data_IF_012928707020
#
_entry.id   IF_012928707020
#
_cell.length_a   1.000
_cell.length_b   1.000
_cell.length_c   1.000
_cell.angle_alpha   90.00
_cell.angle_beta   90.00
_cell.angle_gamma   90.00
#
_symmetry.space_group_name_H-M   'P 1'
#
loop_
_entity.id
_entity.type
_entity.pdbx_description
1 polymer ?
#
# COMPACT_ATOMS: atom_id res chain seq x y z
N UNK A 1 -27.26 18.28 11.23
CA UNK A 1 -25.89 18.98 10.49
C UNK A 1 -25.43 20.03 11.07
N UNK A 2 -24.47 18.87 12.51
CA UNK A 2 -23.26 19.16 13.32
C UNK A 2 -22.47 19.29 12.82
N UNK A 3 -21.51 20.44 12.63
CA UNK A 3 -20.57 21.51 12.66
C UNK A 3 -19.34 20.52 13.06
N UNK A 4 -18.85 19.88 11.44
CA UNK A 4 -17.54 19.68 11.19
C UNK A 4 -16.63 20.55 11.61
N UNK A 5 -16.05 20.51 13.25
CA UNK A 5 -15.06 21.73 13.38
C UNK A 5 -13.99 21.74 12.51
N UNK A 6 -14.07 23.12 11.80
CA UNK A 6 -13.51 23.14 10.85
C UNK A 6 -11.70 23.13 10.74
N UNK A 7 -11.22 21.77 10.12
CA UNK A 7 -10.11 20.77 10.49
C UNK A 7 -8.62 21.92 10.02
N UNK A 8 -8.20 22.67 10.49
CA UNK A 8 -7.05 23.61 10.24
C UNK A 8 -6.06 23.01 8.75
N UNK A 9 -6.09 24.18 7.83
CA UNK A 9 -5.48 24.08 6.83
C UNK A 9 -4.08 23.27 6.87
N UNK A 10 -3.19 23.31 8.63
CA UNK A 10 -2.21 22.92 9.11
C UNK A 10 -2.40 21.41 9.54
N UNK A 11 -3.53 20.94 9.58
CA UNK A 11 -3.79 19.44 9.78
C UNK A 11 -4.12 18.73 8.61
N UNK A 12 -4.60 19.49 8.02
CA UNK A 12 -5.17 19.05 6.39
C UNK A 12 -3.52 18.55 6.03
N UNK A 13 -2.85 19.26 5.39
CA UNK A 13 -1.05 19.92 5.13
C UNK A 13 -0.56 18.63 5.85
N UNK A 14 -0.61 18.73 6.91
CA UNK A 14 0.27 17.30 8.09
C UNK A 14 -0.06 15.97 7.19
N UNK A 15 -1.37 15.77 7.63
CA UNK A 15 -2.07 14.29 6.97
C UNK A 15 -2.25 13.95 5.73
N UNK A 16 -1.76 15.26 4.92
CA UNK A 16 -1.66 14.48 3.24
C UNK A 16 0.31 14.13 2.91
N UNK A 17 1.35 15.38 4.08
CA UNK A 17 2.75 14.79 3.60
C UNK A 17 2.94 13.54 4.37
N UNK A 18 2.14 13.37 5.91
CA UNK A 18 2.55 11.92 6.44
C UNK A 18 1.93 10.58 5.71
N UNK A 19 0.39 10.53 5.36
CA UNK A 19 0.03 9.82 4.22
C UNK A 19 0.79 9.65 3.15
N UNK A 20 1.12 10.86 2.26
CA UNK A 20 1.91 10.73 0.91
C UNK A 20 3.13 9.81 1.41
N UNK A 21 3.90 10.34 2.34
CA UNK A 21 4.87 10.06 2.26
C UNK A 21 5.48 8.42 2.90
N UNK A 22 4.24 7.77 4.02
CA UNK A 22 4.24 6.53 4.22
C UNK A 22 3.78 6.08 3.43
N UNK A 23 2.97 6.37 1.99
CA UNK A 23 2.35 5.13 0.85
C UNK A 23 4.00 5.43 -0.04
N UNK A 24 4.55 6.29 -0.13
CA UNK A 24 6.12 6.59 -0.85
C UNK A 24 6.77 5.68 0.21
N UNK A 25 6.77 5.20 0.97
CA UNK A 25 7.97 4.91 1.66
C UNK A 25 7.67 3.24 1.58
N UNK A 26 6.15 2.86 2.05
CA UNK A 26 5.86 1.65 1.97
C UNK A 26 5.86 0.64 0.07
N UNK A 27 5.58 1.75 -0.77
CA UNK A 27 5.54 1.33 -1.99
C UNK A 27 7.34 0.76 -2.36
N UNK A 28 7.85 1.84 -2.00
CA UNK A 28 9.28 1.80 -2.36
C UNK A 28 9.96 0.10 -2.07
N UNK A 29 9.70 0.50 -0.72
CA UNK A 29 10.10 -0.56 0.11
C UNK A 29 9.65 -2.33 -0.55
N UNK A 30 8.55 -2.29 -1.07
CA UNK A 30 7.89 -3.23 -1.84
C UNK A 30 8.26 -3.38 -2.71
N UNK A 31 8.45 -2.37 -3.85
CA UNK A 31 9.43 -2.51 -5.12
C UNK A 31 10.30 -3.25 -4.77
N UNK A 32 11.06 -2.86 -3.93
CA UNK A 32 12.42 -2.83 -3.95
C UNK A 32 12.59 -4.97 -4.47
N UNK A 33 12.15 -5.40 -4.04
CA UNK A 33 12.04 -6.85 -3.89
C UNK A 33 12.24 -7.35 -5.77
N UNK A 34 11.27 -6.59 -6.54
CA UNK A 34 11.17 -6.82 -7.86
C UNK A 34 12.22 -7.04 -8.90
N UNK A 35 13.46 -5.89 -7.96
CA UNK A 35 14.82 -5.74 -8.54
C UNK A 35 15.83 -6.23 -8.04
N UNK A 36 15.71 -7.06 -6.66
CA UNK A 36 16.41 -8.26 -5.89
C UNK A 36 16.22 -9.35 -6.47
N UNK A 37 15.09 -9.72 -6.33
CA UNK A 37 14.60 -11.39 -6.77
C UNK A 37 15.34 -12.00 -7.29
N UNK A 38 16.03 -12.36 -9.13
CA UNK A 38 16.43 -12.69 -9.41
C UNK A 38 17.83 -13.21 -8.80
N UNK A 39 18.54 -11.93 -8.63
CA UNK A 39 20.14 -12.36 -7.74
C UNK A 39 19.91 -12.83 -6.26
N UNK A 40 18.92 -12.60 -5.01
CA UNK A 40 18.76 -13.31 -4.22
C UNK A 40 18.30 -14.92 -4.53
N UNK A 41 17.58 -15.47 -5.67
CA UNK A 41 17.76 -16.82 -6.46
C UNK A 41 19.18 -17.55 -6.58
N UNK A 42 19.76 -16.41 -7.50
CA UNK A 42 21.27 -17.12 -7.92
C UNK A 42 21.42 -17.19 -5.90
N UNK A 43 22.11 -16.26 -5.36
CA UNK A 43 22.72 -16.29 -3.80
C UNK A 43 22.44 -17.32 -3.21
N UNK A 44 21.43 -17.10 -2.86
CA UNK A 44 21.03 -18.43 -1.88
C UNK A 44 20.58 -20.20 -2.69
N UNK A 45 21.34 -19.72 -4.00
CA UNK A 45 20.93 -21.38 -4.78
C UNK A 45 19.70 -22.22 -4.73
N UNK A 46 18.70 -21.15 -5.15
CA UNK A 46 16.99 -21.82 -4.97
C UNK A 46 16.33 -21.82 -5.93
N UNK A 47 15.67 -22.51 -5.81
CA UNK A 47 14.53 -22.82 -7.17
C UNK A 47 13.74 -21.38 -7.59
N UNK A 48 13.27 -21.42 -8.59
CA UNK A 48 12.49 -20.14 -8.73
C UNK A 48 11.22 -20.15 -7.99
N UNK A 49 10.90 -21.29 -8.09
CA UNK A 49 9.32 -21.48 -7.25
C UNK A 49 9.18 -21.13 -5.87
N UNK A 50 10.65 -21.53 -5.26
CA UNK A 50 11.12 -20.48 -3.71
C UNK A 50 11.22 -18.98 -3.83
N UNK A 51 11.99 -19.03 -4.85
CA UNK A 51 12.19 -17.49 -5.22
C UNK A 51 10.54 -17.03 -5.19
N UNK A 52 10.17 -17.37 -5.79
CA UNK A 52 8.43 -16.36 -6.07
C UNK A 52 7.73 -16.74 -5.00
N UNK A 53 7.62 -17.51 -3.76
CA UNK A 53 7.14 -17.62 -2.56
C UNK A 53 8.06 -16.82 -1.96
N UNK A 54 8.62 -15.83 -2.08
CA UNK A 54 8.67 -14.89 -0.90
C UNK A 54 7.96 -13.69 -1.28
N UNK A 55 7.25 -13.39 -2.44
CA UNK A 55 6.42 -12.51 -2.66
C UNK A 55 5.11 -12.85 -2.13
N UNK A 56 4.86 -13.91 -2.02
CA UNK A 56 3.25 -14.82 -1.39
C UNK A 56 3.28 -14.42 -0.17
N UNK A 57 4.54 -14.82 0.62
CA UNK A 57 4.58 -14.78 2.13
C UNK A 57 4.48 -13.18 2.52
N UNK A 58 5.03 -12.23 1.98
CA UNK A 58 4.95 -10.85 1.71
C UNK A 58 3.60 -10.34 1.87
N UNK A 59 2.66 -11.30 0.68
CA UNK A 59 1.37 -10.70 0.14
C UNK A 59 0.62 -11.12 1.73
N UNK A 60 0.66 -12.21 1.85
CA UNK A 60 -0.06 -12.78 3.52
C UNK A 60 0.33 -12.45 4.63
N UNK A 61 1.36 -11.87 4.66
CA UNK A 61 1.89 -10.43 5.49
C UNK A 61 0.81 -9.49 5.45
N UNK A 62 0.72 -8.99 4.15
CA UNK A 62 -0.05 -7.56 4.25
C UNK A 62 -1.58 -8.20 4.72
N UNK A 63 -1.82 -9.04 4.52
CA UNK A 63 -3.35 -9.62 5.10
C UNK A 63 -3.17 -9.47 6.47
N UNK A 64 -2.56 -10.10 7.35
CA UNK A 64 -2.43 -10.21 8.77
C UNK A 64 -2.16 -9.19 9.20
N UNK A 65 -1.20 -8.08 8.09
CA UNK A 65 -1.03 -7.12 9.36
C UNK A 65 -2.24 -5.72 9.06
N UNK A 66 -2.87 -6.08 7.53
CA UNK A 66 -4.71 -5.18 7.60
C UNK A 66 -5.49 -5.66 8.53
N UNK A 67 -5.66 -7.20 9.03
CA UNK A 67 -6.82 -7.25 9.74
C UNK A 67 -6.13 -6.98 11.33
N UNK A 68 -4.80 -6.94 11.74
CA UNK A 68 -4.51 -6.81 13.06
C UNK A 68 -4.08 -5.55 13.32
N UNK A 69 -3.61 -4.72 12.47
CA UNK A 69 -3.23 -3.35 12.48
C UNK A 69 -4.60 -2.22 12.27
N UNK A 70 -5.51 -2.26 11.30
CA UNK A 70 -7.09 -1.85 11.14
C UNK A 70 -7.74 -1.71 12.55
N UNK A 71 -8.37 -2.54 13.16
CA UNK A 71 -8.72 -2.38 14.81
C UNK A 71 -8.10 -2.40 15.81
N UNK A 72 -6.53 -2.66 15.64
CA UNK A 72 -5.52 -1.80 16.54
C UNK A 72 -5.58 -0.17 16.33
N UNK A 73 -5.76 0.23 15.40
CA UNK A 73 -5.59 1.39 15.12
C UNK A 73 -7.03 2.49 15.28
N UNK A 74 -8.11 1.64 15.45
CA UNK A 74 -9.13 2.38 15.70
C UNK A 74 -9.09 2.32 17.35
N UNK A 75 -8.51 1.63 17.90
CA UNK A 75 -8.41 1.44 19.55
C UNK A 75 -7.36 2.28 20.16
N UNK A 76 -6.31 1.88 19.59
CA UNK A 76 -5.21 2.69 19.99
C UNK A 76 -4.39 3.94 19.46
N UNK A 77 -5.09 4.34 18.63
CA UNK A 77 -4.37 5.65 17.75
C UNK A 77 -4.20 5.08 16.93
N UNK A 78 -4.45 6.53 15.34
CA UNK A 78 -3.98 6.42 14.40
C UNK A 78 -2.36 6.47 13.89
N UNK A 79 -2.26 7.21 15.04
CA UNK A 79 -0.74 8.18 14.75
C UNK A 79 0.15 7.02 15.35
N UNK A 80 0.05 6.22 16.06
CA UNK A 80 0.47 5.49 17.49
C UNK A 80 1.03 3.96 16.75
N UNK A 81 -0.15 3.55 15.45
CA UNK A 81 -0.37 2.51 14.57
C UNK A 81 0.29 2.54 13.76
N UNK A 82 0.34 3.88 12.88
CA UNK A 82 0.89 4.61 11.61
C UNK A 82 2.28 4.08 12.15
N UNK A 83 3.02 4.47 13.21
CA UNK A 83 4.60 4.62 13.41
C UNK A 83 5.05 3.03 13.87
N UNK A 84 4.32 2.68 14.78
CA UNK A 84 4.18 0.97 15.27
C UNK A 84 4.60 0.23 13.70
N UNK A 85 3.35 0.26 12.79
CA UNK A 85 3.59 -0.84 11.42
C UNK A 85 4.34 0.28 10.44
N UNK A 86 5.41 1.19 10.96
CA UNK A 86 5.97 1.79 9.64
C UNK A 86 7.74 1.61 10.68
N UNK A 87 7.77 1.60 11.69
CA UNK A 87 8.89 0.75 12.18
C UNK A 87 8.73 -0.61 12.23
N UNK A 88 8.11 -1.66 12.05
CA UNK A 88 8.23 -3.13 11.93
C UNK A 88 8.38 -3.35 10.19
N UNK A 89 8.11 -2.72 9.03
CA UNK A 89 8.00 -3.14 7.93
C UNK A 89 9.75 -2.68 7.68
N UNK A 90 10.10 -1.37 8.21
CA UNK A 90 11.43 -0.57 7.94
C UNK A 90 12.38 -0.92 8.61
N UNK A 91 12.12 -1.87 9.74
CA UNK A 91 13.43 -2.57 10.47
C UNK A 91 13.13 -3.87 9.54
N UNK A 92 12.19 -4.31 9.30
CA UNK A 92 12.22 -5.89 9.09
C UNK A 92 13.01 -6.12 7.39
N UNK A 93 12.89 -4.48 6.90
CA UNK A 93 13.20 -4.08 5.20
C UNK A 93 14.81 -3.67 5.55
N UNK A 94 15.56 -3.27 6.62
CA UNK A 94 16.63 -2.92 6.88
C UNK A 94 17.23 -4.43 7.19
N UNK A 95 16.73 -4.97 7.94
CA UNK A 95 17.32 -6.60 8.11
C UNK A 95 17.60 -7.26 7.23
N UNK A 96 17.05 -7.21 6.10
CA UNK A 96 17.14 -7.91 5.12
C UNK A 96 18.14 -8.07 4.69
N UNK A 97 19.17 -7.07 4.59
CA UNK A 97 20.63 -6.82 4.23
C UNK A 97 21.35 -8.09 5.09
N UNK A 98 21.12 -8.57 5.71
CA UNK A 98 21.72 -9.54 6.32
C UNK A 98 21.53 -10.90 6.59
N UNK A 99 20.34 -11.19 5.94
CA UNK A 99 19.72 -11.99 5.39
C UNK A 99 20.39 -13.40 5.19
N UNK A 100 21.10 -14.41 5.81
CA UNK A 100 22.20 -15.27 5.34
C UNK A 100 21.02 -16.55 4.90
N UNK A 101 20.23 -17.06 4.98
CA UNK A 101 19.12 -18.28 4.13
C UNK A 101 18.14 -18.06 3.86
N UNK A 102 17.34 -18.62 3.64
CA UNK A 102 15.91 -18.41 2.57
C UNK A 102 14.32 -17.88 3.92
N UNK A 103 14.80 -19.15 4.56
CA UNK A 103 14.02 -18.94 6.16
C UNK A 103 13.84 -17.64 6.72
N UNK A 104 15.22 -16.63 6.76
CA UNK A 104 15.14 -15.56 7.35
C UNK A 104 14.50 -14.80 6.40
N UNK A 105 14.76 -14.87 5.21
CA UNK A 105 14.23 -14.10 4.05
C UNK A 105 12.54 -14.20 4.32
N UNK A 106 11.93 -14.96 4.26
CA UNK A 106 10.76 -15.31 4.64
C UNK A 106 10.27 -14.50 6.04
N UNK A 107 10.61 -15.08 6.66
CA UNK A 107 10.17 -14.48 7.95
C UNK A 107 10.35 -12.88 8.02
N UNK A 108 11.53 -12.32 7.70
CA UNK A 108 11.72 -10.69 7.67
C UNK A 108 10.70 -10.05 6.82
N UNK A 109 9.98 -11.10 5.10
CA UNK A 109 9.41 -10.48 4.28
C UNK A 109 7.61 -10.82 5.06
N UNK A 110 7.44 -11.26 5.55
CA UNK A 110 6.13 -11.41 5.85
C UNK A 110 6.13 -10.49 7.03
N UNK A 111 7.08 -10.02 7.48
CA UNK A 111 6.90 -9.36 8.46
C UNK A 111 7.13 -7.53 7.85
N UNK A 112 7.84 -6.78 6.75
CA UNK A 112 7.67 -6.29 5.76
C UNK A 112 6.36 -6.00 5.76
N UNK A 113 5.85 -7.37 5.23
CA UNK A 113 4.09 -7.68 4.63
C UNK A 113 3.51 -6.86 6.10
N UNK A 114 3.40 -7.70 6.91
CA UNK A 114 2.58 -7.33 7.99
C UNK A 114 2.50 -5.82 8.35
N UNK A 115 3.48 -5.18 8.35
CA UNK A 115 3.77 -3.59 8.72
C UNK A 115 3.70 -2.77 7.72
N UNK A 116 3.46 -2.99 6.10
CA UNK A 116 2.77 -2.48 4.58
C UNK A 116 1.59 -2.79 4.86
N UNK A 117 0.80 -3.80 4.85
CA UNK A 117 -0.92 -4.05 5.16
C UNK A 117 -1.09 -3.21 6.41
N UNK A 118 -0.29 -2.86 7.38
CA UNK A 118 -0.85 -2.11 8.49
C UNK A 118 -1.07 -1.01 8.16
N UNK A 119 0.24 -0.56 7.92
CA UNK A 119 0.31 1.10 7.73
C UNK A 119 -0.55 1.32 6.55
N UNK A 120 -0.35 0.98 5.52
CA UNK A 120 -2.05 1.22 4.48
C UNK A 120 -3.53 1.51 4.63
N UNK A 121 -3.56 0.75 5.58
CA UNK A 121 -5.11 0.43 6.05
C UNK A 121 -5.12 1.83 7.09
N UNK A 122 -4.30 2.54 8.10
CA UNK A 122 -4.16 3.28 9.03
C UNK A 122 -3.84 4.62 8.05
N UNK A 123 -3.29 4.42 6.64
CA UNK A 123 -2.86 5.92 6.24
C UNK A 123 -4.83 6.12 5.47
N UNK A 124 -5.39 5.12 4.75
CA UNK A 124 -6.83 5.30 4.62
C UNK A 124 -7.74 5.66 5.43
N UNK A 125 -7.47 5.23 6.30
CA UNK A 125 -8.27 5.74 7.79
C UNK A 125 -7.83 7.21 8.04
N UNK A 126 -7.06 7.66 8.24
CA UNK A 126 -6.26 9.23 8.72
C UNK A 126 -7.04 10.20 7.74
N UNK A 127 -6.79 9.74 6.13
CA UNK A 127 -7.41 10.34 5.22
C UNK A 127 -8.82 10.64 5.18
N UNK A 128 -9.90 9.40 5.73
CA UNK A 128 -10.93 9.68 6.00
C UNK A 128 -11.40 10.34 7.13
N UNK A 129 -10.49 10.61 8.04
CA UNK A 129 -10.63 11.16 9.24
C UNK A 129 -10.75 12.54 9.18
N UNK A 130 -9.78 13.50 7.89
CA UNK A 130 -9.71 14.59 7.98
C UNK A 130 -10.29 14.95 7.04
N UNK A 131 -10.57 14.23 5.69
CA UNK A 131 -11.37 15.05 4.70
C UNK A 131 -12.71 14.55 4.42
N UNK A 132 -13.11 15.82 3.57
CA UNK A 132 -15.21 15.66 3.98
C UNK A 132 -14.95 14.25 2.39
N UNK A 133 -16.29 13.84 2.10
CA UNK A 133 -16.48 12.80 1.41
C UNK A 133 -16.32 13.10 -0.56
N UNK A 134 -16.54 14.65 -0.19
CA UNK A 134 -16.25 15.36 -1.43
C UNK A 134 -14.95 15.54 -1.82
N UNK A 135 -13.56 15.41 -1.13
CA UNK A 135 -12.53 15.84 -1.11
C UNK A 135 -11.49 14.75 -1.54
N UNK A 136 -12.25 13.80 -0.86
CA UNK A 136 -11.85 12.22 -0.08
C UNK A 136 -10.89 11.51 -1.18
N UNK A 137 -12.05 11.10 -2.32
CA UNK A 137 -11.27 10.48 -3.56
C UNK A 137 -10.23 10.92 -4.00
N UNK A 138 -9.89 12.67 -4.66
CA UNK A 138 -8.87 13.30 -5.23
C UNK A 138 -7.67 13.02 -4.06
N UNK A 139 -7.99 12.95 -2.71
CA UNK A 139 -6.77 13.34 -1.31
C UNK A 139 -6.26 11.84 -1.61
N UNK A 140 -7.05 11.05 -1.58
CA UNK A 140 -6.81 9.26 -1.75
C UNK A 140 -5.81 8.92 -3.09
N UNK A 141 -6.49 9.66 -4.07
CA UNK A 141 -5.74 9.46 -5.50
C UNK A 141 -4.21 10.34 -5.65
N UNK A 142 -3.87 12.00 -4.86
CA UNK A 142 -2.80 12.01 -4.34
C UNK A 142 -1.47 11.33 -3.98
N UNK A 143 -2.23 10.72 -2.30
CA UNK A 143 -1.29 9.87 -1.72
C UNK A 143 -0.98 8.89 -2.31
N UNK A 144 -2.14 7.90 -3.19
CA UNK A 144 -1.43 7.16 -3.81
C UNK A 144 -0.84 6.88 -5.00
N UNK A 145 -0.79 8.41 -5.91
CA UNK A 145 0.34 8.43 -6.95
C UNK A 145 1.61 8.72 -6.50
N UNK A 146 1.13 8.93 -4.96
CA UNK A 146 3.12 9.82 -4.46
C UNK A 146 3.29 8.06 -3.68
N UNK A 147 2.61 6.93 -3.55
CA UNK A 147 3.30 5.44 -3.58
C UNK A 147 3.80 4.92 -4.54
N UNK A 148 3.16 5.34 -6.16
CA UNK A 148 3.90 5.21 -7.49
C UNK A 148 4.86 5.47 -7.62
N UNK A 149 5.19 6.88 -7.10
CA UNK A 149 6.34 7.82 -7.29
C UNK A 149 7.62 6.96 -6.23
N UNK A 150 7.25 6.65 -5.17
CA UNK A 150 8.34 6.01 -4.60
C UNK A 150 8.83 4.36 -4.94
N UNK A 151 7.87 3.91 -5.61
CA UNK A 151 8.24 2.68 -6.60
C UNK A 151 9.41 3.44 -7.71
N UNK A 152 9.10 4.26 -8.50
CA UNK A 152 9.91 4.69 -9.54
C UNK A 152 11.31 5.51 -8.44
N UNK A 153 11.43 6.26 -7.71
CA UNK A 153 12.56 6.29 -6.82
C UNK A 153 13.03 4.90 -6.07
N UNK A 154 12.49 4.07 -5.55
CA UNK A 154 13.11 2.58 -5.52
C UNK A 154 13.53 1.77 -6.77
N UNK A 155 13.23 2.27 -8.22
CA UNK A 155 13.91 1.73 -8.93
C UNK A 155 15.17 2.41 -9.29
N UNK A 156 15.13 3.26 -9.18
CA UNK A 156 16.24 4.41 -9.86
C UNK A 156 17.55 4.20 -8.21
N UNK A 157 16.93 4.04 -7.54
CA UNK A 157 18.11 3.73 -6.18
C UNK A 157 18.39 2.23 -6.34
N UNK A 158 18.04 0.99 -6.92
CA UNK A 158 18.45 0.09 -6.77
C UNK A 158 19.59 0.06 -8.36
N UNK A 159 19.29 0.45 -9.07
CA UNK A 159 19.95 0.83 -10.64
C UNK A 159 21.62 0.77 -10.48
N UNK A 160 21.36 2.37 -9.36
CA UNK A 160 22.31 2.64 -8.69
C UNK A 160 23.29 1.84 -7.52
N UNK A 161 22.99 1.29 -6.99
CA UNK A 161 22.97 0.51 -5.91
C UNK A 161 23.41 -1.13 -5.89
N UNK A 162 22.79 -1.52 -6.95
CA UNK A 162 22.73 -3.38 -6.77
C UNK A 162 24.66 -3.40 -7.53
N UNK A 163 24.87 -2.59 -8.76
CA UNK A 163 26.23 -2.83 -9.33
C UNK A 163 27.33 -2.53 -8.33
N UNK A 164 26.77 -1.48 -7.27
CA UNK A 164 28.54 -1.28 -6.08
C UNK A 164 28.07 -2.11 -5.21
N UNK A 165 27.25 -2.73 -4.33
CA UNK A 165 26.88 -3.13 -3.22
C UNK A 165 25.77 -4.17 -3.06
N UNK A 166 25.64 -5.25 -4.54
CA UNK A 166 24.56 -6.19 -4.82
C UNK A 166 23.07 -6.00 -4.33
N UNK A 167 22.66 -6.27 -3.86
CA UNK A 167 20.98 -6.37 -3.38
C UNK A 167 21.33 -6.40 -1.93
N UNK A 168 22.00 -6.63 -0.79
CA UNK A 168 22.01 -6.04 0.87
C UNK A 168 21.78 -4.84 0.13
N UNK A 169 22.39 -3.81 -0.13
CA UNK A 169 22.68 -2.68 0.19
C UNK A 169 21.66 -1.96 -0.19
N UNK A 170 21.07 -2.48 -0.76
CA UNK A 170 19.33 -1.61 -1.75
C UNK A 170 18.54 -1.96 -0.41
N UNK A 171 18.36 -2.73 -0.03
CA UNK A 171 17.30 -3.15 1.57
C UNK A 171 17.93 -1.84 2.99
N UNK A 172 19.30 -1.93 3.24
CA UNK A 172 20.09 -0.68 3.89
C UNK A 172 18.94 0.13 3.90
N UNK A 173 18.75 0.84 2.35
CA UNK A 173 18.31 2.05 1.96
C UNK A 173 16.92 1.77 2.09
N UNK A 174 16.32 1.09 2.27
CA UNK A 174 14.74 0.68 2.89
C UNK A 174 15.03 0.72 3.84
N UNK A 175 15.49 0.56 4.59
CA UNK A 175 15.35 0.94 6.20
C UNK A 175 15.31 2.15 6.73
N UNK A 176 15.21 3.46 5.86
CA UNK A 176 15.53 4.94 6.13
C UNK A 176 13.74 5.13 6.44
N UNK A 177 12.24 4.47 6.37
CA UNK A 177 11.36 4.69 6.56
C UNK A 177 10.81 5.24 8.50
N UNK A 178 12.29 4.36 8.95
CA UNK A 178 12.12 4.10 10.23
C UNK A 178 12.57 5.59 11.00
N UNK A 179 13.02 6.70 10.37
CA UNK A 179 13.29 7.93 10.61
C UNK A 179 11.57 8.60 10.42
N UNK A 180 10.62 8.01 9.24
CA UNK A 180 9.72 8.59 9.26
C UNK A 180 9.05 8.29 10.32
N UNK A 181 8.47 7.16 10.95
CA UNK A 181 7.66 6.06 12.09
C UNK A 181 8.24 7.02 13.26
N UNK A 182 9.22 7.45 13.44
CA UNK A 182 10.02 8.66 14.79
C UNK A 182 9.31 9.70 15.02
N UNK A 183 9.59 10.35 13.29
CA UNK A 183 8.60 11.49 13.58
C UNK A 183 7.41 11.67 13.20
N UNK A 184 6.85 10.82 12.81
CA UNK A 184 5.14 10.50 13.31
C UNK A 184 4.77 10.14 14.57
N UNK A 185 5.44 9.54 15.50
CA UNK A 185 5.41 9.02 16.47
C UNK A 185 5.80 10.27 17.69
N UNK A 186 6.77 11.03 17.35
CA UNK A 186 7.06 12.11 18.14
C UNK A 186 6.48 13.33 18.18
N UNK A 187 6.02 13.85 16.61
CA UNK A 187 5.55 14.94 16.20
C UNK A 187 4.25 15.14 15.61
N UNK A 188 3.40 14.44 15.26
CA UNK A 188 2.33 13.94 14.88
C UNK A 188 1.53 14.00 15.82
N UNK A 189 0.19 14.90 16.27
CA UNK A 189 -0.47 14.41 17.02
C UNK A 189 -1.61 13.48 16.72
N UNK A 190 -2.46 13.05 17.53
CA UNK A 190 -3.63 11.87 17.08
C UNK A 190 -4.74 12.45 15.71
N UNK A 191 -5.65 12.23 15.40
CA UNK A 191 -6.98 13.20 14.56
C UNK A 191 -7.92 13.16 16.10
N UNK A 192 -8.58 14.97 15.44
CA UNK A 192 -9.83 15.21 16.27
C UNK A 192 -10.32 14.04 16.30
N UNK A 193 -11.13 13.67 15.35
CA UNK A 193 -12.27 12.85 15.15
C UNK A 193 -12.02 11.35 15.98
N UNK A 194 -10.51 11.03 15.94
CA UNK A 194 -10.38 10.17 16.66
C UNK A 194 -10.27 9.80 18.12
N UNK A 195 -10.20 10.79 18.78
CA UNK A 195 -9.83 11.91 20.17
C UNK A 195 -11.52 11.87 20.12
N UNK A 196 -12.27 12.29 19.91
CA UNK A 196 -14.04 12.50 20.00
C UNK A 196 -14.52 11.23 19.82
N UNK A 197 -14.31 10.24 19.06
CA UNK A 197 -15.23 9.01 19.10
C UNK A 197 -14.79 8.11 19.82
N UNK A 198 -13.20 8.59 20.63
CA UNK A 198 -12.93 7.65 22.32
C UNK A 198 -13.52 8.19 23.57
N UNK A 199 -13.65 9.67 23.36
CA UNK A 199 -14.22 10.06 24.31
C UNK A 199 -15.93 9.63 24.88
N UNK A 200 -16.38 9.77 23.43
CA UNK A 200 -17.82 9.14 23.32
C UNK A 200 -17.89 7.47 23.89
N UNK A 201 -17.35 6.92 23.36
CA UNK A 201 -17.22 5.57 23.59
C UNK A 201 -16.77 4.94 24.76
N UNK A 202 -15.81 6.28 25.31
CA UNK A 202 -15.48 5.76 26.76
C UNK A 202 -16.91 6.32 27.84
N UNK A 203 -18.03 6.83 27.68
CA UNK A 203 -18.97 7.32 28.08
C UNK A 203 -20.41 6.13 27.69
N UNK A 204 -20.07 5.40 27.03
CA UNK A 204 -20.94 4.21 26.51
C UNK A 204 -19.93 2.66 26.78
N UNK A 205 -21.04 1.87 27.31
CA UNK A 205 -20.44 0.66 27.47
C UNK A 205 -19.58 -0.46 26.37
N UNK A 206 -18.21 -0.48 26.73
CA UNK A 206 -17.30 -1.00 25.69
C UNK A 206 -17.84 -1.66 25.08
N UNK A 207 -18.03 -1.80 23.48
CA UNK A 207 -17.91 -3.14 22.36
C UNK A 207 -16.99 -2.74 22.08
N UNK A 208 -15.87 -4.02 22.10
CA UNK A 208 -14.43 -4.23 21.53
C UNK A 208 -14.95 -4.17 20.26
N UNK A 209 -14.31 -3.49 19.41
CA UNK A 209 -14.13 -2.93 17.94
C UNK A 209 -13.61 -4.61 17.71
N UNK A 210 -14.29 -5.48 16.92
CA UNK A 210 -13.76 -6.43 16.61
C UNK A 210 -14.12 -6.69 14.91
N UNK A 211 -13.42 -7.31 14.25
CA UNK A 211 -13.57 -7.97 12.85
C UNK A 211 -14.55 -8.31 12.47
N UNK A 212 -15.35 -8.91 13.51
CA UNK A 212 -17.18 -9.51 13.18
C UNK A 212 -17.99 -8.12 13.37
N UNK A 213 -17.89 -7.54 13.15
CA UNK A 213 -18.57 -6.09 13.42
C UNK A 213 -18.68 -5.91 12.17
N UNK A 214 -17.82 -5.96 11.12
CA UNK A 214 -17.92 -6.18 9.60
C UNK A 214 -18.98 -7.36 8.84
N UNK A 215 -19.75 -7.81 9.74
CA UNK A 215 -20.38 -9.08 9.22
C UNK A 215 -21.65 -9.32 10.14
N UNK A 216 -21.40 -7.90 11.09
CA UNK A 216 -22.34 -7.70 11.86
C UNK A 216 -23.72 -6.46 11.33
N UNK A 217 -25.07 -6.22 12.04
CA UNK A 217 -25.89 -5.05 11.50
C UNK A 217 -26.25 -5.05 10.28
N UNK A 218 -26.04 -5.86 9.50
CA UNK A 218 -26.77 -6.23 8.08
C UNK A 218 -25.60 -6.33 6.91
N UNK A 219 -24.37 -5.57 7.40
CA UNK A 219 -23.43 -5.42 6.51
C UNK A 219 -22.53 -6.43 6.00
N UNK A 220 -22.50 -7.93 6.46
CA UNK A 220 -22.04 -8.77 5.71
C UNK A 220 -22.47 -9.51 4.23
N UNK A 221 -23.29 -8.78 3.58
CA UNK A 221 -23.42 -8.74 2.28
C UNK A 221 -22.67 -7.95 1.84
N UNK A 222 -22.43 -6.63 2.41
CA UNK A 222 -21.26 -5.51 1.96
C UNK A 222 -19.89 -6.20 1.63
N UNK A 223 -19.90 -6.46 3.03
CA UNK A 223 -18.22 -6.74 3.10
C UNK A 223 -17.82 -8.42 2.41
N UNK A 224 -18.60 -9.36 1.89
CA UNK A 224 -18.37 -10.14 1.28
C UNK A 224 -18.08 -9.64 0.01
N UNK A 225 -19.21 -8.72 -0.59
CA UNK A 225 -19.29 -8.78 -2.01
C UNK A 225 -17.87 -7.13 -2.36
N UNK A 226 -17.70 -6.38 -1.49
CA UNK A 226 -16.39 -5.40 -1.36
C UNK A 226 -15.00 -6.46 -1.32
N UNK A 227 -15.57 -7.08 -0.41
CA UNK A 227 -13.61 -8.36 -0.66
C UNK A 227 -13.88 -9.13 -1.81
N UNK A 228 -14.43 -9.77 -2.54
CA UNK A 228 -14.71 -10.35 -3.84
C UNK A 228 -14.58 -9.35 -4.79
N UNK A 229 -15.00 -8.41 -4.94
CA UNK A 229 -14.38 -7.31 -5.81
C UNK A 229 -13.01 -6.99 -5.46
N UNK A 230 -12.37 -7.05 -4.74
CA UNK A 230 -11.17 -5.95 -4.15
C UNK A 230 -10.06 -7.81 -4.88
N UNK A 231 -10.43 -8.87 -4.44
CA UNK A 231 -9.67 -10.05 -4.65
C UNK A 231 -9.50 -10.36 -6.22
N UNK A 232 -10.82 -10.11 -7.02
CA UNK A 232 -10.94 -10.12 -8.61
C UNK A 232 -9.80 -9.03 -9.14
N UNK A 233 -10.22 -7.93 -8.71
CA UNK A 233 -9.64 -6.76 -8.79
C UNK A 233 -7.67 -6.78 -9.01
N UNK A 234 -7.47 -6.91 -7.66
CA UNK A 234 -5.77 -7.45 -7.43
C UNK A 234 -5.46 -8.64 -8.42
N UNK A 235 -6.25 -9.87 -8.44
CA UNK A 235 -5.47 -10.80 -8.97
C UNK A 235 -5.32 -10.55 -10.38
N UNK A 236 -6.46 -9.72 -10.83
CA UNK A 236 -6.67 -9.38 -12.46
C UNK A 236 -5.18 -8.38 -12.34
N UNK A 237 -5.26 -7.18 -12.11
CA UNK A 237 -4.22 -6.91 -11.54
C UNK A 237 -3.01 -7.40 -12.05
N UNK A 238 -2.57 -7.71 -10.95
CA UNK A 238 -1.34 -8.64 -10.37
C UNK A 238 -0.71 -9.68 -11.62
N UNK A 239 -1.99 -10.71 -11.98
CA UNK A 239 -2.17 -11.62 -13.06
C UNK A 239 -1.34 -10.65 -14.52
N UNK A 240 -2.12 -10.19 -14.70
CA UNK A 240 -1.71 -9.00 -16.24
C UNK A 240 -0.25 -8.27 -15.86
N UNK A 241 -0.16 -7.61 -14.84
CA UNK A 241 1.23 -6.85 -15.07
C UNK A 241 2.06 -7.76 -14.86
N UNK A 242 2.18 -8.89 -14.40
CA UNK A 242 3.64 -10.44 -14.23
C UNK A 242 3.95 -11.02 -15.03
N UNK A 243 3.05 -10.84 -15.48
CA UNK A 243 2.43 -12.09 -16.70
C UNK A 243 2.85 -11.56 -18.27
N UNK A 244 2.06 -10.02 -18.56
CA UNK A 244 1.98 -9.34 -20.06
C UNK A 244 3.52 -9.26 -20.42
N UNK A 245 4.47 -9.02 -19.50
CA UNK A 245 5.46 -8.34 -20.24
C UNK A 245 6.23 -9.64 -21.06
N UNK A 246 6.03 -10.77 -20.32
CA UNK A 246 7.00 -12.38 -20.60
C UNK A 246 6.31 -12.75 -21.30
N UNK A 247 4.59 -12.46 -22.13
CA UNK A 247 3.68 -13.38 -22.61
C UNK A 247 4.15 -12.45 -24.46
N UNK A 248 4.64 -11.05 -23.91
CA UNK A 248 4.38 -10.22 -25.28
C UNK A 248 5.98 -10.22 -25.84
N UNK A 249 6.97 -10.48 -24.51
CA UNK A 249 8.38 -11.08 -25.32
C UNK A 249 8.48 -12.47 -26.20
N UNK A 250 7.73 -13.41 -25.46
CA UNK A 250 7.50 -14.83 -26.26
C UNK A 250 7.35 -14.74 -27.17
N UNK A 251 5.92 -14.32 -27.33
CA UNK A 251 5.26 -13.99 -28.52
C UNK A 251 5.35 -13.18 -30.13
N UNK A 252 5.67 -11.96 -29.34
CA UNK A 252 5.46 -10.81 -30.63
C UNK A 252 7.19 -10.43 -30.29
N UNK A 253 7.91 -10.70 -30.19
CA UNK A 253 9.53 -11.07 -30.22
C UNK A 253 9.79 -9.43 -29.85
N UNK A 254 9.14 -9.07 -29.12
CA UNK A 254 9.66 -7.70 -28.73
C UNK A 254 11.12 -7.37 -27.74
N UNK A 255 12.15 -6.22 -27.98
CA UNK A 255 13.13 -6.66 -27.61
C UNK A 255 12.74 -5.93 -25.98
N UNK A 256 13.97 -6.48 -25.15
CA UNK A 256 13.37 -5.56 -23.34
C UNK A 256 13.31 -4.64 -23.04
N UNK A 257 13.91 -3.78 -24.36
CA UNK A 257 13.70 -1.76 -23.94
C UNK A 257 12.98 -1.84 -24.15
N UNK A 258 11.24 -2.20 -25.06
CA UNK A 258 10.04 -2.33 -25.22
C UNK A 258 9.55 -2.58 -24.04
N UNK A 259 9.69 -3.79 -23.57
CA UNK A 259 8.94 -3.99 -22.29
C UNK A 259 9.30 -3.13 -20.81
N UNK A 260 10.51 -2.35 -20.86
CA UNK A 260 10.66 -1.31 -20.11
C UNK A 260 10.03 -0.08 -20.41
N UNK A 261 9.84 0.65 -21.56
CA UNK A 261 9.07 1.10 -22.41
C UNK A 261 7.55 1.32 -22.13
N UNK A 262 6.86 0.09 -22.13
CA UNK A 262 5.63 -0.52 -21.25
C UNK A 262 5.40 -0.14 -20.09
N UNK A 263 6.50 -0.64 -19.12
CA UNK A 263 5.95 -0.16 -17.73
C UNK A 263 6.03 0.83 -17.29
N UNK A 264 6.85 1.55 -17.76
CA UNK A 264 6.51 3.30 -17.57
C UNK A 264 5.32 3.84 -18.48
N UNK A 265 5.20 3.68 -19.64
CA UNK A 265 3.75 3.94 -19.97
C UNK A 265 2.50 3.81 -19.33
N UNK A 266 2.96 2.11 -18.43
CA UNK A 266 1.68 1.84 -17.65
C UNK A 266 1.76 2.58 -16.08
N UNK A 267 2.83 3.04 -15.31
CA UNK A 267 2.95 3.45 -14.53
C UNK A 267 2.13 5.13 -14.63
N UNK A 268 2.41 5.68 -15.42
CA UNK A 268 2.06 7.28 -15.72
C UNK A 268 0.91 6.71 -16.04
N UNK A 269 0.17 5.90 -17.10
CA UNK A 269 -1.03 5.53 -17.44
C UNK A 269 -2.30 5.18 -16.07
N UNK A 270 -1.66 4.81 -14.61
CA UNK A 270 -2.11 4.54 -13.70
C UNK A 270 -2.53 5.39 -12.93
N UNK A 271 -0.91 6.48 -12.99
CA UNK A 271 -1.07 7.16 -11.82
C UNK A 271 -1.98 8.23 -12.78
N UNK A 272 -2.16 8.68 -14.04
CA UNK A 272 -3.51 9.69 -14.68
C UNK A 272 -5.05 9.40 -14.25
N UNK A 273 -5.14 7.04 -14.34
CA UNK A 273 -6.17 7.32 -14.17
C UNK A 273 -6.80 6.90 -12.90
N UNK A 274 -5.35 7.22 -11.74
CA UNK A 274 -5.72 7.20 -10.35
C UNK A 274 -6.15 8.44 -9.95
N UNK A 275 -5.43 9.37 -10.49
CA UNK A 275 -5.78 11.07 -10.92
C UNK A 275 -7.12 11.28 -11.43
N UNK A 276 -7.83 10.99 -12.32
CA UNK A 276 -9.18 11.02 -13.23
C UNK A 276 -10.03 10.31 -12.15
N UNK A 277 -10.00 9.26 -11.92
CA UNK A 277 -10.71 8.82 -11.08
C UNK A 277 -11.42 9.14 -9.63
N UNK A 278 -10.19 9.88 -8.97
CA UNK A 278 -10.24 10.51 -7.78
C UNK A 278 -11.38 11.89 -7.73
N UNK A 279 -11.40 12.51 -9.24
CA UNK A 279 -11.79 13.84 -9.49
C UNK A 279 -13.56 13.54 -9.94
N UNK A 280 -13.35 12.31 -10.94
CA UNK A 280 -15.03 11.86 -10.82
C UNK A 280 -15.13 11.09 -10.03
N UNK A 281 -14.93 10.59 -8.92
CA UNK A 281 -15.62 9.60 -7.98
C UNK A 281 -16.03 10.67 -6.77
N UNK A 282 -15.35 11.69 -6.57
CA UNK A 282 -15.98 12.72 -5.30
C UNK A 282 -17.14 13.63 -5.96
N UNK A 283 -17.35 13.53 -7.80
CA UNK A 283 -18.51 14.42 -8.03
C UNK A 283 -19.59 13.39 -8.31
N UNK A 284 -19.63 12.33 -8.61
CA UNK A 284 -20.58 11.63 -9.05
C UNK A 284 -20.66 10.00 -8.17
N UNK A 285 -19.92 10.22 -7.16
CA UNK A 285 -19.70 9.35 -6.11
C UNK A 285 -19.28 8.11 -6.48
N UNK A 286 -18.92 7.26 -5.57
CA UNK A 286 -18.19 5.96 -5.42
C UNK A 286 -18.45 4.52 -6.20
N UNK A 287 -19.92 4.56 -5.99
CA UNK A 287 -20.55 3.33 -6.84
C UNK A 287 -20.78 3.65 -8.45
N UNK A 288 -21.05 5.01 -8.64
CA UNK A 288 -21.00 5.14 -10.30
C UNK A 288 -19.30 5.00 -10.54
N UNK A 289 -18.24 6.03 -10.00
CA UNK A 289 -17.30 5.96 -10.85
C UNK A 289 -16.96 4.98 -10.81
N UNK A 290 -16.74 3.82 -10.02
CA UNK A 290 -15.89 2.10 -10.06
C UNK A 290 -16.75 1.63 -11.21
N UNK A 291 -18.63 1.66 -11.11
CA UNK A 291 -19.14 0.89 -12.73
C UNK A 291 -18.43 2.31 -14.14
N UNK A 292 -17.79 3.18 -14.22
CA UNK A 292 -17.98 3.21 -15.23
C UNK A 292 -16.04 3.27 -15.72
N UNK A 293 -15.51 3.41 -14.53
CA UNK A 293 -14.22 2.80 -14.52
C UNK A 293 -14.16 1.25 -15.07
N UNK A 294 -15.30 0.64 -14.76
CA UNK A 294 -14.67 -1.19 -14.68
C UNK A 294 -14.97 -1.70 -15.91
N UNK A 295 -16.43 -0.86 -16.15
CA UNK A 295 -16.83 -1.25 -17.65
C UNK A 295 -15.76 -0.74 -18.67
N UNK A 296 -14.91 0.39 -18.85
CA UNK A 296 -14.26 0.80 -19.72
C UNK A 296 -13.38 0.05 -19.70
N UNK A 297 -12.29 -0.21 -18.38
CA UNK A 297 -11.44 -1.50 -18.45
C UNK A 297 -12.03 -2.61 -18.81
N UNK A 298 -13.23 -3.13 -19.01
CA UNK A 298 -12.95 -4.44 -19.59
C UNK A 298 -13.12 -4.19 -21.50
N UNK A 299 -14.39 -3.15 -21.69
CA UNK A 299 -13.88 -2.62 -23.02
C UNK A 299 -12.61 -2.30 -23.53
N UNK A 300 -12.09 -2.01 -23.04
CA UNK A 300 -10.63 -1.54 -23.57
C UNK A 300 -9.83 -3.15 -23.45
N UNK A 301 -9.42 -3.88 -22.60
CA UNK A 301 -9.33 -5.51 -23.30
C UNK A 301 -9.61 -6.25 -24.02
N UNK A 302 -10.67 -5.68 -24.57
CA UNK A 302 -11.32 -6.56 -25.54
C UNK A 302 -10.68 -5.57 -27.04
N UNK A 303 -10.44 -4.30 -26.81
CA UNK A 303 -9.86 -3.68 -27.90
C UNK A 303 -7.88 -3.82 -28.36
N UNK A 304 -7.49 -4.07 -27.17
CA UNK A 304 -5.84 -4.51 -27.26
C UNK A 304 -5.75 -6.11 -27.38
#
# INVERSE_FOLDING_TARGET
MEEQAVISSKERYRTLLVSGGGLFSQSASTMLLSFVLASMITSFHISGTAGGFISTITNIGMLVGGLIFGPLADRNGRVKVYALTTFIYAAATGLMAFAANIEMVYLLRFLVGVGGGGVYGVIMSMVADTFTNEQRGRVTSYVTILGQVGSIVAALAAAIIIPLSGWRGVFLLGALPIFLGIYVYTRVPESREWLKAKETSSREVTSKITLLDLFRDGNASNTVKLTIMATVQIAGYFGLMNWLPSILQQKSGLSVSSSSIWMIATIIGMSLGMFVFGQIMDRIGSKVAYSIFLLASAIAVFFI
#
